data_IF_828712104983
#
_entry.id   IF_828712104983
#
_cell.length_a   1.000
_cell.length_b   1.000
_cell.length_c   1.000
_cell.angle_alpha   90.00
_cell.angle_beta   90.00
_cell.angle_gamma   90.00
#
_symmetry.space_group_name_H-M   'P 1'
#
loop_
_entity.id
_entity.type
_entity.pdbx_description
1 polymer ?
#
# COMPACT_ATOMS: atom_id res chain seq x y z
N UNK A 1 -25.28 9.20 -30.54
CA UNK A 1 -23.99 9.23 -30.91
C UNK A 1 -23.07 10.12 -31.29
N UNK A 2 -23.73 10.32 -33.07
CA UNK A 2 -22.63 11.51 -33.48
C UNK A 2 -22.71 13.03 -33.40
N UNK A 3 -24.12 13.05 -32.84
CA UNK A 3 -24.52 14.20 -32.83
C UNK A 3 -23.95 14.89 -31.25
N UNK A 4 -23.43 13.69 -30.36
CA UNK A 4 -22.75 14.23 -28.86
C UNK A 4 -21.23 14.24 -28.68
N UNK A 5 -20.52 13.54 -29.98
CA UNK A 5 -19.58 13.66 -30.35
C UNK A 5 -18.79 14.98 -30.66
N UNK A 6 -20.01 15.22 -32.29
CA UNK A 6 -20.08 16.59 -32.83
C UNK A 6 -19.94 18.25 -31.58
N UNK A 7 -20.89 17.83 -31.17
CA UNK A 7 -21.39 18.83 -29.83
C UNK A 7 -20.30 18.93 -29.04
N UNK A 8 -19.46 17.46 -28.62
CA UNK A 8 -17.98 17.75 -27.67
C UNK A 8 -17.26 18.82 -28.38
N UNK A 9 -16.47 18.22 -29.62
CA UNK A 9 -15.47 18.90 -30.78
C UNK A 9 -16.00 20.53 -30.62
N UNK A 10 -16.96 20.87 -30.44
CA UNK A 10 -17.51 22.29 -31.03
C UNK A 10 -17.20 23.09 -29.70
N UNK A 11 -17.62 22.36 -28.02
CA UNK A 11 -17.88 23.11 -27.26
C UNK A 11 -16.34 22.62 -26.22
N UNK A 12 -15.22 21.83 -26.66
CA UNK A 12 -14.33 21.45 -25.39
C UNK A 12 -13.56 22.42 -25.31
N UNK A 13 -13.19 23.49 -26.28
CA UNK A 13 -11.91 24.14 -25.58
C UNK A 13 -13.27 25.26 -24.23
N UNK A 14 -14.32 25.39 -24.07
CA UNK A 14 -14.99 25.80 -23.52
C UNK A 14 -16.07 25.14 -22.58
N UNK A 15 -15.73 24.17 -22.12
CA UNK A 15 -16.10 23.20 -21.52
C UNK A 15 -15.83 22.65 -19.91
N UNK A 16 -16.82 23.65 -18.75
CA UNK A 16 -16.33 23.15 -17.32
C UNK A 16 -17.46 22.45 -16.65
N UNK A 17 -18.38 21.79 -17.72
CA UNK A 17 -19.05 21.01 -17.02
C UNK A 17 -19.65 19.66 -18.02
N UNK A 18 -19.34 18.28 -17.77
CA UNK A 18 -19.65 17.38 -18.43
C UNK A 18 -21.05 17.09 -18.31
N UNK A 19 -22.29 16.95 -19.53
CA UNK A 19 -23.18 16.67 -19.63
C UNK A 19 -23.12 15.04 -18.50
N UNK A 20 -24.24 15.17 -17.37
CA UNK A 20 -24.15 13.73 -16.90
C UNK A 20 -25.42 12.86 -17.94
N UNK A 21 -26.15 13.43 -19.25
CA UNK A 21 -26.55 12.14 -19.97
C UNK A 21 -25.17 11.84 -21.19
N UNK A 22 -24.03 11.51 -20.71
CA UNK A 22 -23.38 11.19 -22.03
C UNK A 22 -23.17 9.17 -21.39
N UNK A 23 -23.84 8.54 -22.19
CA UNK A 23 -24.13 7.10 -21.89
C UNK A 23 -22.54 6.54 -22.46
N UNK A 24 -21.68 6.76 -23.52
CA UNK A 24 -21.14 6.77 -24.03
C UNK A 24 -19.65 6.62 -23.28
N UNK A 25 -18.70 5.79 -22.69
CA UNK A 25 -17.75 5.63 -22.03
C UNK A 25 -16.88 6.17 -22.63
N UNK A 26 -16.41 6.35 -23.85
CA UNK A 26 -15.31 6.68 -24.94
C UNK A 26 -15.48 8.46 -24.40
N UNK A 27 -16.67 8.83 -24.93
CA UNK A 27 -16.48 10.26 -24.78
C UNK A 27 -17.34 10.62 -23.42
N UNK A 28 -17.03 10.31 -22.93
CA UNK A 28 -17.15 10.58 -20.94
C UNK A 28 -15.29 10.49 -21.04
N UNK A 29 -14.86 9.71 -21.22
CA UNK A 29 -13.35 9.86 -20.84
C UNK A 29 -12.27 11.16 -21.62
N UNK A 30 -13.54 11.33 -23.26
CA UNK A 30 -12.74 12.35 -23.65
C UNK A 30 -13.08 13.69 -23.11
N UNK A 31 -14.15 13.89 -22.24
CA UNK A 31 -14.69 14.75 -21.67
C UNK A 31 -13.73 15.47 -20.38
N UNK A 32 -13.34 14.13 -19.56
CA UNK A 32 -12.31 14.46 -18.42
C UNK A 32 -11.01 14.82 -19.13
N UNK A 33 -10.67 14.67 -20.17
CA UNK A 33 -9.11 14.83 -20.87
C UNK A 33 -9.23 15.86 -21.03
N UNK A 34 -10.90 16.48 -21.93
CA UNK A 34 -10.42 18.12 -21.98
C UNK A 34 -10.27 18.83 -21.04
N UNK A 35 -11.44 19.07 -19.88
CA UNK A 35 -11.53 19.48 -18.75
C UNK A 35 -10.29 19.85 -18.09
N UNK A 36 -9.18 18.69 -17.60
CA UNK A 36 -8.23 18.58 -17.29
C UNK A 36 -6.83 19.14 -17.87
N UNK A 37 -7.06 19.36 -19.54
CA UNK A 37 -6.16 20.16 -20.38
C UNK A 37 -6.31 21.61 -20.44
N UNK A 38 -7.92 21.93 -19.63
CA UNK A 38 -8.60 23.18 -19.87
C UNK A 38 -7.91 24.29 -18.29
N UNK A 39 -7.44 23.25 -17.38
CA UNK A 39 -7.47 23.43 -16.14
C UNK A 39 -6.04 24.51 -16.04
N UNK A 40 -6.68 25.77 -15.39
CA UNK A 40 -5.05 26.82 -14.88
C UNK A 40 -4.40 25.89 -14.03
N UNK A 41 -2.93 26.53 -13.75
CA UNK A 41 -1.86 26.31 -12.96
C UNK A 41 -2.21 26.42 -11.65
N UNK A 42 -2.80 26.35 -10.93
CA UNK A 42 -3.74 27.19 -9.53
C UNK A 42 -4.44 25.31 -9.63
N UNK A 43 -5.30 24.97 -10.26
CA UNK A 43 -6.11 23.95 -10.32
C UNK A 43 -5.88 22.65 -10.24
N UNK A 44 -4.28 22.92 -11.40
CA UNK A 44 -3.31 21.64 -11.67
C UNK A 44 -2.45 21.32 -10.55
N UNK A 45 -2.35 21.95 -9.54
CA UNK A 45 -1.74 22.29 -8.28
C UNK A 45 -2.16 21.81 -7.13
N UNK A 46 -3.76 21.99 -7.47
CA UNK A 46 -4.25 21.61 -6.14
C UNK A 46 -4.78 20.13 -6.52
N UNK A 47 -5.03 19.85 -7.71
CA UNK A 47 -5.36 18.30 -7.83
C UNK A 47 -4.01 17.00 -7.94
N UNK A 48 -2.81 17.61 -8.01
CA UNK A 48 -1.23 17.12 -7.76
C UNK A 48 -1.08 16.67 -6.64
N UNK A 49 -1.39 17.96 -5.89
CA UNK A 49 -1.54 17.88 -4.16
C UNK A 49 -2.36 16.98 -3.28
N UNK A 50 -3.74 16.80 -4.06
CA UNK A 50 -4.92 16.16 -3.65
C UNK A 50 -4.21 14.54 -4.20
N UNK A 51 -3.91 14.42 -4.87
CA UNK A 51 -2.99 13.15 -5.35
C UNK A 51 -2.21 12.41 -4.57
N UNK A 52 -1.04 13.47 -4.23
CA UNK A 52 0.14 12.92 -3.29
C UNK A 52 -0.21 12.81 -2.34
N UNK A 53 -1.09 13.62 -1.42
CA UNK A 53 -1.69 13.62 0.25
C UNK A 53 -2.84 12.18 -0.44
N UNK A 54 -2.95 11.87 -0.98
CA UNK A 54 -3.76 10.27 -0.92
C UNK A 54 -2.53 8.77 -1.25
N UNK A 55 -1.78 9.10 -2.00
CA UNK A 55 -0.66 7.94 -2.18
C UNK A 55 0.36 7.68 -1.44
N UNK A 56 0.27 9.28 -0.24
CA UNK A 56 1.57 9.21 0.49
C UNK A 56 0.26 8.53 1.90
N UNK A 57 -1.07 8.75 1.88
CA UNK A 57 -2.15 7.86 2.30
C UNK A 57 -1.32 6.55 2.98
N UNK A 58 -1.97 5.79 1.42
CA UNK A 58 -1.37 4.57 1.03
C UNK A 58 -0.51 3.92 1.76
N UNK A 59 0.62 4.80 0.74
CA UNK A 59 2.12 4.24 1.12
C UNK A 59 2.66 4.41 2.88
N UNK A 60 1.56 5.19 3.40
CA UNK A 60 1.78 4.88 5.05
C UNK A 60 1.25 3.72 5.51
N UNK A 61 0.26 3.60 5.17
CA UNK A 61 -0.88 2.13 5.64
C UNK A 61 0.33 1.04 5.31
N UNK A 62 0.48 0.84 3.88
CA UNK A 62 1.72 -0.52 3.19
C UNK A 62 2.46 -0.28 3.95
N UNK A 63 3.51 1.01 4.55
CA UNK A 63 4.81 1.13 5.04
C UNK A 63 4.45 0.34 6.80
N UNK A 64 3.55 0.65 7.31
CA UNK A 64 2.96 -0.18 8.70
C UNK A 64 2.46 -1.85 8.44
N UNK A 65 2.40 -1.91 7.56
CA UNK A 65 1.95 -3.25 7.55
C UNK A 65 2.98 -4.27 7.46
N UNK A 66 3.76 -3.92 5.88
CA UNK A 66 4.85 -4.49 6.02
C UNK A 66 5.98 -4.51 7.21
N UNK A 67 6.27 -3.74 7.54
CA UNK A 67 6.73 -3.07 8.85
C UNK A 67 6.24 -4.22 10.29
N UNK A 68 5.26 -4.26 10.53
CA UNK A 68 4.36 -5.15 11.25
C UNK A 68 4.39 -6.84 11.32
N UNK A 69 4.31 -7.07 9.49
CA UNK A 69 4.48 -8.63 9.17
C UNK A 69 6.31 -9.04 9.57
N UNK A 70 6.96 -8.15 8.92
CA UNK A 70 8.17 -8.42 9.25
C UNK A 70 8.82 -8.44 10.53
N UNK A 71 8.43 -7.82 11.28
CA UNK A 71 8.83 -7.73 12.99
C UNK A 71 7.95 -8.89 13.61
N UNK A 72 6.53 -9.19 13.17
CA UNK A 72 5.85 -10.48 13.58
C UNK A 72 6.46 -11.87 12.96
N UNK A 73 6.99 -12.01 12.30
CA UNK A 73 7.76 -13.04 11.57
C UNK A 73 8.81 -13.20 12.42
N UNK A 74 9.98 -12.21 12.20
CA UNK A 74 11.42 -12.02 13.45
C UNK A 74 11.09 -12.38 14.99
N UNK A 75 9.82 -12.21 15.76
CA UNK A 75 9.40 -12.27 17.17
C UNK A 75 8.61 -13.62 17.07
N UNK A 76 8.40 -13.78 15.85
CA UNK A 76 7.77 -15.38 16.07
C UNK A 76 8.52 -16.31 15.73
N UNK A 77 9.49 -16.42 14.72
CA UNK A 77 11.16 -17.44 14.70
C UNK A 77 11.48 -17.47 16.19
N UNK A 78 11.82 -16.49 16.51
CA UNK A 78 12.55 -16.18 18.22
C UNK A 78 11.83 -17.06 18.98
N UNK A 79 10.78 -16.57 19.37
CA UNK A 79 9.25 -17.46 20.66
C UNK A 79 9.35 -18.74 20.16
N UNK A 80 8.96 -19.12 18.85
CA UNK A 80 9.24 -20.58 18.70
C UNK A 80 10.44 -21.55 18.91
N UNK A 81 11.98 -20.85 18.61
CA UNK A 81 13.34 -21.17 18.96
C UNK A 81 13.13 -21.30 20.62
N UNK A 82 12.74 -20.30 21.38
CA UNK A 82 12.61 -20.52 22.65
C UNK A 82 11.61 -21.28 23.44
N UNK A 83 10.45 -21.64 22.86
CA UNK A 83 9.29 -22.38 23.09
C UNK A 83 10.36 -24.15 23.17
N UNK A 84 10.69 -24.42 21.25
CA UNK A 84 11.57 -25.40 21.34
C UNK A 84 12.79 -25.75 22.44
N UNK A 85 13.63 -23.91 22.64
CA UNK A 85 14.54 -24.86 24.21
C UNK A 85 13.96 -25.07 24.84
N UNK A 86 12.98 -24.73 25.31
CA UNK A 86 12.05 -25.28 26.76
C UNK A 86 11.71 -26.34 26.67
N UNK A 87 11.24 -27.10 25.39
CA UNK A 87 11.15 -28.52 25.15
C UNK A 87 12.14 -29.71 25.56
N UNK A 88 13.32 -29.22 25.07
CA UNK A 88 14.65 -29.24 25.22
C UNK A 88 14.86 -29.81 26.46
N UNK A 89 15.04 -28.76 27.11
CA UNK A 89 15.52 -28.41 28.39
C UNK A 89 14.58 -29.52 29.60
N UNK A 90 13.44 -29.45 29.31
CA UNK A 90 12.68 -30.19 29.97
C UNK A 90 12.92 -31.94 30.03
N UNK A 91 13.52 -32.05 28.41
CA UNK A 91 13.64 -33.48 28.33
C UNK A 91 15.14 -33.96 28.79
N UNK A 92 16.09 -32.74 29.46
CA UNK A 92 17.03 -33.27 30.09
C UNK A 92 18.74 -33.14 28.52
N UNK A 93 18.53 -31.97 27.48
CA UNK A 93 19.29 -32.24 26.74
C UNK A 93 20.02 -31.37 27.23
N UNK A 94 21.61 -31.13 27.40
CA UNK A 94 22.60 -30.41 27.55
C UNK A 94 22.26 -28.85 26.68
N UNK A 95 23.34 -28.35 27.51
CA UNK A 95 23.21 -26.72 27.14
C UNK A 95 23.65 -25.99 25.47
N UNK A 96 25.21 -27.10 25.45
CA UNK A 96 25.73 -27.13 24.03
C UNK A 96 24.67 -27.41 22.98
N UNK A 97 24.17 -28.65 23.19
CA UNK A 97 23.14 -29.41 21.98
C UNK A 97 21.95 -28.40 21.83
N UNK A 98 21.66 -27.58 22.94
CA UNK A 98 20.00 -26.75 22.92
C UNK A 98 20.79 -25.62 22.28
N UNK A 99 22.18 -24.85 22.71
CA UNK A 99 22.38 -24.10 21.54
C UNK A 99 22.48 -23.98 19.78
N UNK A 100 23.54 -25.32 19.61
CA UNK A 100 23.50 -25.90 18.48
C UNK A 100 21.97 -25.87 17.37
N UNK A 101 21.19 -26.36 18.33
CA UNK A 101 19.64 -27.01 17.50
C UNK A 101 18.76 -25.60 17.07
N UNK A 102 19.01 -24.53 18.62
CA UNK A 102 17.87 -23.78 18.32
C UNK A 102 18.57 -22.42 17.70
N UNK A 103 19.94 -22.04 17.48
CA UNK A 103 20.37 -21.49 17.08
C UNK A 103 20.24 -19.81 17.93
N UNK A 104 19.93 -20.50 19.37
CA UNK A 104 20.20 -19.24 20.18
C UNK A 104 21.16 -19.10 21.38
N UNK A 105 21.46 -18.11 21.97
CA UNK A 105 22.53 -17.74 22.47
C UNK A 105 23.08 -18.42 24.24
N UNK A 106 23.50 -18.55 24.71
CA UNK A 106 24.05 -19.34 25.99
C UNK A 106 23.12 -18.36 26.96
N UNK A 107 22.91 -16.82 26.58
CA UNK A 107 22.10 -16.05 27.17
C UNK A 107 20.56 -16.21 27.04
N UNK A 108 20.52 -16.26 26.39
CA UNK A 108 18.89 -16.30 25.81
C UNK A 108 18.59 -17.77 26.72
N UNK A 109 19.23 -19.21 26.40
CA UNK A 109 19.14 -20.14 27.25
C UNK A 109 18.56 -20.15 28.51
N UNK A 110 19.94 -19.62 28.75
CA UNK A 110 20.37 -19.37 30.85
C UNK A 110 19.12 -18.85 31.23
N UNK A 111 18.28 -17.82 30.50
CA UNK A 111 17.04 -16.76 31.12
C UNK A 111 15.81 -17.19 31.02
N UNK A 112 15.76 -18.74 30.40
CA UNK A 112 14.74 -19.58 30.29
C UNK A 112 14.60 -20.61 31.34
#
# INVERSE_FOLDING_TARGET
PIDQWTYFIKNAENLHVIPESVADEGLQEAYKEADQQSWSKLELEDYERASIKERDEIGRVEFAEKKAMQKGKIEGEKEKAINIAKGMKAKGFDLETIVELTGLSYEDIAKI
#
